data_IF_741107054575
#
_entry.id   IF_741107054575
#
_cell.length_a   1.000
_cell.length_b   1.000
_cell.length_c   1.000
_cell.angle_alpha   90.00
_cell.angle_beta   90.00
_cell.angle_gamma   90.00
#
_symmetry.space_group_name_H-M   'P 1'
#
loop_
_entity.id
_entity.type
_entity.pdbx_description
1 polymer ?
#
# COMPACT_ATOMS: atom_id res chain seq x y z
N UNK A 1 -21.44 22.17 -7.08
CA UNK A 1 -22.18 21.07 -6.96
C UNK A 1 -23.04 20.16 -8.22
N UNK A 2 -24.00 20.88 -8.33
CA UNK A 2 -24.85 20.38 -9.98
C UNK A 2 -23.73 20.14 -11.62
N UNK A 3 -22.50 21.19 -11.23
CA UNK A 3 -21.78 20.68 -12.41
C UNK A 3 -20.45 19.36 -12.36
N UNK A 4 -20.58 19.25 -10.82
CA UNK A 4 -19.67 17.85 -10.91
C UNK A 4 -20.71 16.56 -11.20
N UNK A 5 -21.42 16.22 -10.75
CA UNK A 5 -22.88 15.21 -11.02
C UNK A 5 -22.59 15.49 -12.47
N UNK A 6 -22.53 16.00 -13.39
CA UNK A 6 -22.82 16.44 -14.86
C UNK A 6 -21.35 15.26 -15.54
N UNK A 7 -20.30 15.84 -15.39
CA UNK A 7 -19.16 15.24 -15.64
C UNK A 7 -18.95 13.76 -15.02
N UNK A 8 -19.61 13.38 -13.87
CA UNK A 8 -19.83 11.67 -13.78
C UNK A 8 -20.11 10.97 -14.70
N UNK A 9 -21.84 11.60 -14.72
CA UNK A 9 -22.68 10.46 -15.76
C UNK A 9 -21.84 10.60 -17.17
N UNK A 10 -20.82 11.11 -17.93
CA UNK A 10 -20.06 11.02 -18.84
C UNK A 10 -19.45 9.94 -19.24
N UNK A 11 -18.94 9.63 -17.82
CA UNK A 11 -17.74 9.20 -17.49
C UNK A 11 -18.47 7.79 -17.18
N UNK A 12 -19.52 7.84 -16.59
CA UNK A 12 -20.32 6.58 -16.97
C UNK A 12 -21.01 6.28 -18.23
N UNK A 13 -21.48 6.58 -19.09
CA UNK A 13 -21.33 6.32 -20.20
C UNK A 13 -20.75 5.80 -20.91
N UNK A 14 -19.40 6.15 -20.84
CA UNK A 14 -18.04 5.71 -21.69
C UNK A 14 -17.71 4.38 -21.30
N UNK A 15 -18.04 3.73 -19.77
CA UNK A 15 -17.89 2.79 -19.99
C UNK A 15 -18.76 2.12 -20.34
N UNK A 16 -20.30 2.33 -20.23
CA UNK A 16 -21.41 1.52 -20.75
C UNK A 16 -20.91 0.97 -22.54
N UNK A 17 -20.12 1.96 -22.84
CA UNK A 17 -19.87 1.73 -24.77
C UNK A 17 -18.95 0.81 -24.62
N UNK A 18 -18.30 0.28 -23.79
CA UNK A 18 -17.01 -0.27 -24.03
C UNK A 18 -18.19 -1.82 -23.91
N UNK A 19 -18.77 -1.72 -23.04
CA UNK A 19 -19.41 -2.90 -22.20
C UNK A 19 -20.25 -3.75 -23.54
N UNK A 20 -20.67 -3.19 -24.40
CA UNK A 20 -22.08 -3.02 -25.73
C UNK A 20 -20.95 -3.61 -27.06
N UNK A 21 -20.31 -4.09 -27.15
CA UNK A 21 -19.33 -4.22 -28.40
C UNK A 21 -18.95 -6.11 -28.70
N UNK A 22 -19.16 -6.77 -27.56
CA UNK A 22 -19.55 -7.95 -27.62
C UNK A 22 -20.79 -8.34 -28.27
N UNK A 23 -20.37 -8.55 -29.19
CA UNK A 23 -21.38 -9.66 -29.86
C UNK A 23 -21.44 -11.36 -29.58
N UNK A 24 -22.37 -11.68 -28.86
CA UNK A 24 -21.80 -13.11 -28.33
C UNK A 24 -22.02 -14.07 -29.36
N UNK A 25 -20.97 -15.02 -28.98
CA UNK A 25 -20.57 -16.12 -29.73
C UNK A 25 -21.30 -17.52 -29.71
N UNK A 26 -22.10 -18.04 -30.71
CA UNK A 26 -22.78 -19.10 -30.66
C UNK A 26 -22.50 -20.23 -29.82
N UNK A 27 -23.52 -21.02 -29.44
CA UNK A 27 -23.44 -21.86 -28.63
C UNK A 27 -22.75 -23.50 -28.45
N UNK A 28 -21.99 -23.30 -29.71
CA UNK A 28 -20.68 -24.31 -29.79
C UNK A 28 -19.68 -24.44 -29.23
N UNK A 29 -19.38 -22.76 -29.07
CA UNK A 29 -17.69 -22.26 -28.56
C UNK A 29 -17.86 -22.74 -26.77
N UNK A 30 -19.06 -22.75 -26.59
CA UNK A 30 -19.03 -23.13 -24.77
C UNK A 30 -18.38 -23.73 -24.19
N UNK A 31 -17.70 -24.77 -24.86
CA UNK A 31 -17.01 -25.88 -24.18
C UNK A 31 -15.53 -25.80 -24.38
N UNK A 32 -14.99 -24.73 -25.37
CA UNK A 32 -13.47 -23.99 -25.13
C UNK A 32 -13.34 -22.97 -23.75
N UNK A 33 -14.46 -22.45 -23.15
CA UNK A 33 -14.53 -21.02 -22.58
C UNK A 33 -14.24 -21.84 -21.22
N UNK A 34 -14.19 -22.99 -20.84
CA UNK A 34 -14.09 -23.54 -19.75
C UNK A 34 -13.06 -23.38 -18.97
N UNK A 35 -12.18 -23.09 -19.30
CA UNK A 35 -10.59 -23.38 -18.91
C UNK A 35 -9.76 -21.97 -18.40
N UNK A 36 -11.13 -20.46 -18.23
CA UNK A 36 -10.28 -19.36 -18.28
C UNK A 36 -10.56 -19.33 -16.18
N UNK A 37 -9.82 -19.99 -15.91
CA UNK A 37 -10.49 -20.05 -14.42
C UNK A 37 -9.64 -18.41 -13.74
N UNK A 38 -11.44 -17.93 -13.15
CA UNK A 38 -11.26 -16.82 -13.04
C UNK A 38 -10.11 -17.00 -11.48
N UNK A 39 -9.33 -16.31 -11.71
CA UNK A 39 -8.14 -16.48 -10.19
C UNK A 39 -9.11 -16.04 -8.93
N UNK A 40 -9.49 -16.20 -8.46
CA UNK A 40 -10.36 -16.00 -7.23
C UNK A 40 -9.20 -15.42 -6.09
N UNK A 41 -8.07 -15.78 -6.57
CA UNK A 41 -7.25 -15.42 -5.43
C UNK A 41 -6.71 -13.75 -5.67
N UNK A 42 -6.42 -12.67 -5.28
CA UNK A 42 -5.14 -11.90 -4.80
C UNK A 42 -4.21 -12.84 -5.17
N UNK A 43 -3.31 -12.81 -6.08
CA UNK A 43 -2.06 -13.77 -6.59
C UNK A 43 -1.40 -13.19 -5.36
N UNK A 44 -1.48 -14.27 -4.25
CA UNK A 44 -0.42 -14.12 -3.49
C UNK A 44 1.12 -14.41 -4.48
N UNK A 45 1.95 -13.42 -4.70
CA UNK A 45 3.12 -13.36 -5.57
C UNK A 45 4.01 -14.41 -4.81
N UNK A 46 3.75 -16.02 -5.94
CA UNK A 46 3.84 -17.13 -5.78
C UNK A 46 4.39 -17.56 -4.75
N UNK A 47 3.23 -18.11 -3.88
CA UNK A 47 3.43 -19.22 -2.39
C UNK A 47 3.38 -20.19 -3.02
N UNK A 48 4.45 -21.14 -2.33
CA UNK A 48 5.13 -23.02 -2.75
C UNK A 48 3.55 -23.59 -2.61
N UNK A 49 3.35 -24.20 -3.33
CA UNK A 49 2.32 -25.28 -2.95
C UNK A 49 2.39 -26.19 -2.58
N UNK A 50 1.41 -26.27 -1.29
CA UNK A 50 1.82 -27.65 -0.62
C UNK A 50 2.12 -29.13 -1.52
N UNK A 51 3.44 -29.70 -1.51
CA UNK A 51 3.36 -31.63 -1.69
C UNK A 51 4.62 -31.29 -1.32
N UNK A 52 5.27 -31.62 0.26
CA UNK A 52 6.58 -32.57 0.21
C UNK A 52 6.35 -34.01 0.01
N UNK A 53 5.56 -34.68 0.02
CA UNK A 53 5.46 -36.41 -0.20
C UNK A 53 5.65 -36.68 -1.10
N UNK A 54 5.61 -36.35 -2.35
CA UNK A 54 5.92 -36.83 -3.77
C UNK A 54 7.33 -36.46 -5.02
N UNK A 55 7.97 -35.91 -3.74
CA UNK A 55 9.73 -35.26 -4.23
C UNK A 55 9.82 -35.96 -4.92
N UNK A 56 10.96 -37.41 -4.41
CA UNK A 56 11.53 -37.83 -5.44
C UNK A 56 11.22 -38.42 -6.92
N UNK A 57 9.99 -38.69 -7.25
CA UNK A 57 10.26 -39.35 -8.76
C UNK A 57 9.68 -38.28 -9.62
N UNK A 58 9.22 -36.84 -9.01
CA UNK A 58 9.09 -35.77 -10.15
C UNK A 58 10.09 -34.41 -10.35
N UNK A 59 11.37 -34.84 -9.99
CA UNK A 59 12.04 -34.09 -10.71
C UNK A 59 12.72 -33.83 -11.84
N UNK A 60 11.44 -34.67 -12.64
CA UNK A 60 12.28 -34.28 -14.24
C UNK A 60 11.54 -33.64 -14.87
N UNK A 61 10.14 -33.32 -14.17
CA UNK A 61 8.94 -32.70 -15.02
C UNK A 61 9.15 -31.32 -14.42
N UNK A 62 9.39 -30.73 -14.06
CA UNK A 62 9.48 -29.65 -13.79
C UNK A 62 9.97 -28.23 -15.04
N UNK A 63 8.81 -27.70 -15.45
CA UNK A 63 9.36 -26.61 -16.23
C UNK A 63 8.81 -25.10 -15.54
N UNK A 64 10.09 -24.55 -15.56
CA UNK A 64 9.84 -23.16 -15.11
C UNK A 64 9.17 -22.27 -15.83
N UNK A 65 8.44 -21.53 -15.01
CA UNK A 65 7.30 -20.45 -15.94
C UNK A 65 7.65 -19.14 -15.65
N UNK A 66 6.69 -18.33 -16.55
CA UNK A 66 6.79 -16.82 -16.14
C UNK A 66 5.80 -16.49 -16.40
N UNK A 67 5.02 -14.87 -15.86
CA UNK A 67 4.11 -14.84 -15.86
C UNK A 67 3.72 -13.25 -16.38
N UNK A 68 3.52 -12.15 -17.04
CA UNK A 68 3.10 -10.41 -16.82
C UNK A 68 2.31 -10.09 -16.44
N UNK A 69 2.13 -9.63 -15.88
CA UNK A 69 1.04 -8.78 -15.49
C UNK A 69 1.27 -6.83 -15.81
N UNK A 70 -0.06 -6.47 -15.62
CA UNK A 70 -0.19 -4.99 -14.70
C UNK A 70 -0.65 -4.90 -13.72
N UNK A 71 -0.61 -3.18 -13.16
CA UNK A 71 -1.55 -2.44 -12.31
C UNK A 71 -1.47 -1.22 -12.87
N UNK A 72 -2.61 -0.73 -13.50
CA UNK A 72 -3.02 0.86 -14.13
C UNK A 72 -3.75 1.27 -13.11
N UNK A 73 -3.87 2.05 -12.69
CA UNK A 73 -4.68 3.41 -11.16
C UNK A 73 -5.06 4.49 -12.36
N UNK A 74 -6.06 4.82 -12.91
CA UNK A 74 -6.37 5.97 -13.44
C UNK A 74 -7.36 7.15 -12.21
N UNK A 75 -6.91 8.14 -12.86
CA UNK A 75 -7.81 9.12 -11.54
C UNK A 75 -8.02 10.09 -12.40
N UNK A 76 -9.31 10.37 -11.79
CA UNK A 76 -9.62 12.14 -11.67
C UNK A 76 -10.62 12.61 -10.37
N UNK A 77 -9.17 13.75 -10.14
CA UNK A 77 -9.22 14.39 -8.69
C UNK A 77 -9.37 15.79 -8.68
N UNK A 78 -9.78 16.02 -7.41
CA UNK A 78 -9.98 17.33 -7.00
C UNK A 78 -9.09 17.58 -5.87
N UNK A 79 -8.53 18.26 -5.63
CA UNK A 79 -7.77 18.44 -4.24
C UNK A 79 -7.87 20.04 -3.71
N UNK A 80 -7.89 20.18 -2.72
CA UNK A 80 -7.29 21.01 -1.96
C UNK A 80 -5.83 21.89 -1.63
N UNK A 81 -5.30 22.93 -2.27
CA UNK A 81 -3.87 23.25 -2.47
C UNK A 81 -3.50 23.01 -0.44
N UNK A 82 -3.11 22.54 -0.12
CA UNK A 82 -2.31 22.28 1.30
C UNK A 82 -2.96 20.54 1.70
N UNK A 83 -3.83 20.02 0.94
CA UNK A 83 -4.07 18.38 1.46
C UNK A 83 -2.91 17.76 1.78
N UNK A 84 -2.05 18.03 0.56
CA UNK A 84 -0.85 17.22 0.65
C UNK A 84 0.62 17.68 1.41
N UNK A 85 0.00 18.48 2.43
CA UNK A 85 1.13 18.47 3.29
C UNK A 85 1.34 20.03 3.47
N UNK A 86 1.77 21.08 2.49
CA UNK A 86 1.67 22.05 2.47
C UNK A 86 0.59 23.16 2.81
N UNK A 87 0.93 23.64 3.94
CA UNK A 87 0.07 24.51 4.59
C UNK A 87 -0.35 25.86 3.81
N UNK A 88 -0.96 26.51 2.62
CA UNK A 88 -1.53 27.30 2.08
C UNK A 88 -2.02 28.27 2.48
N UNK A 89 -2.24 29.07 2.74
CA UNK A 89 -3.18 30.56 3.62
C UNK A 89 -4.64 30.19 2.00
N UNK A 90 -4.41 29.82 1.23
CA UNK A 90 -5.47 29.39 0.08
C UNK A 90 -6.38 28.14 -0.04
N UNK A 91 -7.23 27.89 0.93
CA UNK A 91 -7.68 26.31 1.20
C UNK A 91 -8.96 26.28 0.36
N UNK A 92 -9.64 27.57 -0.12
CA UNK A 92 -10.60 27.60 -1.15
C UNK A 92 -10.07 26.99 -2.57
N UNK A 93 -9.00 26.85 -2.84
CA UNK A 93 -8.32 26.48 -4.23
C UNK A 93 -8.54 25.06 -4.52
N UNK A 94 -9.20 24.28 -5.80
CA UNK A 94 -9.22 23.18 -5.82
C UNK A 94 -8.61 23.13 -7.02
N UNK A 95 -7.14 22.05 -7.32
CA UNK A 95 -6.77 21.85 -7.90
C UNK A 95 -8.05 20.50 -8.67
N UNK A 96 -7.43 20.15 -10.11
CA UNK A 96 -8.42 19.40 -10.92
C UNK A 96 -7.83 18.90 -11.88
N UNK A 97 -7.89 17.37 -12.05
CA UNK A 97 -7.33 16.95 -13.25
C UNK A 97 -7.35 15.31 -13.30
N UNK A 98 -7.06 14.71 -14.18
CA UNK A 98 -6.95 13.41 -14.82
C UNK A 98 -5.21 13.21 -14.77
N UNK A 99 -5.07 11.98 -13.94
CA UNK A 99 -3.89 11.53 -13.75
C UNK A 99 -3.69 9.91 -14.21
N UNK A 100 -2.57 9.67 -14.59
CA UNK A 100 -2.50 7.71 -14.69
C UNK A 100 -1.24 7.82 -13.42
N UNK A 101 -1.85 7.31 -12.01
CA UNK A 101 -1.40 7.13 -11.10
C UNK A 101 -0.24 6.25 -10.23
N UNK A 102 -1.15 5.23 -10.79
CA UNK A 102 0.32 3.78 -11.08
C UNK A 102 -0.15 3.30 -12.56
N UNK A 103 1.21 3.02 -12.84
CA UNK A 103 0.96 2.06 -14.00
C UNK A 103 2.41 1.35 -13.90
N UNK A 104 2.21 -0.02 -13.32
CA UNK A 104 3.19 -1.03 -13.61
C UNK A 104 3.02 -2.25 -14.17
N UNK A 105 4.11 -2.49 -14.58
CA UNK A 105 4.83 -3.88 -15.12
C UNK A 105 4.96 -5.00 -13.96
N UNK A 106 4.68 -6.22 -14.47
CA UNK A 106 4.56 -7.16 -13.31
C UNK A 106 5.53 -8.59 -14.13
N UNK A 107 6.73 -8.94 -13.30
CA UNK A 107 6.92 -10.19 -14.21
C UNK A 107 6.93 -11.16 -12.78
N UNK A 108 6.77 -11.90 -13.10
CA UNK A 108 7.12 -13.24 -12.05
C UNK A 108 6.90 -14.87 -12.21
N UNK A 109 8.05 -15.60 -11.77
CA UNK A 109 7.33 -17.14 -12.44
C UNK A 109 8.40 -17.95 -11.63
N UNK A 110 8.37 -19.44 -11.55
CA UNK A 110 9.01 -20.13 -10.59
C UNK A 110 10.40 -20.47 -11.51
N UNK A 111 11.38 -20.44 -11.04
CA UNK A 111 12.73 -21.28 -11.89
C UNK A 111 12.68 -22.55 -11.42
N UNK A 112 12.31 -23.12 -10.60
CA UNK A 112 12.65 -24.13 -9.62
C UNK A 112 11.18 -24.39 -8.93
N UNK A 113 11.36 -25.73 -8.29
CA UNK A 113 10.00 -26.29 -7.49
C UNK A 113 9.84 -25.58 -6.08
N UNK A 114 11.00 -24.88 -5.61
CA UNK A 114 11.80 -24.16 -4.67
C UNK A 114 11.93 -22.74 -4.66
N UNK A 115 12.12 -22.32 -5.96
CA UNK A 115 12.45 -20.79 -6.22
C UNK A 115 11.58 -20.12 -7.39
N UNK A 116 11.28 -18.95 -6.75
CA UNK A 116 10.76 -18.02 -7.65
C UNK A 116 11.52 -17.03 -8.12
N UNK A 117 10.57 -16.41 -8.47
CA UNK A 117 11.42 -14.28 -8.24
C UNK A 117 10.00 -13.25 -8.90
N UNK A 118 10.27 -12.41 -8.43
CA UNK A 118 9.04 -11.27 -8.76
C UNK A 118 9.92 -10.14 -8.88
N UNK A 119 9.50 -9.15 -10.30
CA UNK A 119 9.65 -7.84 -10.72
C UNK A 119 8.75 -7.07 -10.63
N UNK A 120 9.01 -5.81 -10.12
CA UNK A 120 7.63 -4.90 -10.40
C UNK A 120 8.70 -3.42 -11.18
N UNK A 121 7.73 -2.76 -11.86
CA UNK A 121 8.36 -1.68 -12.31
C UNK A 121 7.02 -0.70 -12.33
N UNK A 122 7.67 0.71 -12.43
CA UNK A 122 6.43 1.83 -12.17
C UNK A 122 6.75 3.05 -12.75
N UNK A 123 5.96 3.37 -14.02
CA UNK A 123 6.22 4.46 -14.11
C UNK A 123 5.87 6.38 -13.15
N UNK A 124 7.15 6.84 -12.90
CA UNK A 124 6.70 7.75 -11.91
C UNK A 124 5.13 8.15 -11.64
N UNK A 125 4.61 8.77 -10.48
CA UNK A 125 3.56 9.07 -10.52
C UNK A 125 3.74 10.07 -9.65
N UNK A 126 2.21 11.21 -9.95
CA UNK A 126 1.41 11.48 -10.41
C UNK A 126 1.80 11.26 -12.14
N UNK A 127 1.38 11.00 -13.15
CA UNK A 127 1.33 11.33 -14.08
C UNK A 127 0.10 12.26 -14.99
N UNK A 128 -0.12 13.39 -15.12
CA UNK A 128 -0.53 14.11 -16.00
C UNK A 128 -0.34 15.31 -16.66
N UNK A 129 -1.03 15.89 -17.59
CA UNK A 129 -0.90 16.82 -18.53
C UNK A 129 -0.88 18.05 -17.59
N UNK A 130 0.54 18.44 -17.51
CA UNK A 130 0.68 19.90 -16.92
C UNK A 130 0.27 21.11 -18.38
N UNK A 131 -0.25 21.86 -17.59
CA UNK A 131 -0.81 23.26 -18.21
C UNK A 131 0.37 23.95 -18.36
N UNK A 132 0.69 24.61 -19.45
CA UNK A 132 1.45 24.91 -20.37
C UNK A 132 2.67 24.13 -20.81
N UNK A 133 2.05 22.87 -21.36
CA UNK A 133 2.95 21.73 -21.90
C UNK A 133 2.32 21.91 -23.39
N UNK A 134 2.75 21.86 -24.93
CA UNK A 134 2.43 21.81 -25.78
C UNK A 134 2.75 20.51 -26.58
N UNK A 135 2.23 19.68 -25.90
CA UNK A 135 2.93 18.09 -26.27
C UNK A 135 1.80 17.63 -24.78
N UNK A 136 1.08 16.57 -25.48
CA UNK A 136 0.86 15.63 -24.23
C UNK A 136 1.45 14.04 -24.38
N UNK A 137 3.15 14.14 -24.74
CA UNK A 137 3.64 13.30 -24.53
C UNK A 137 4.38 13.18 -23.31
N UNK A 138 4.60 12.71 -22.85
CA UNK A 138 5.36 12.77 -21.54
C UNK A 138 6.31 11.66 -21.62
N UNK A 139 7.55 12.15 -21.41
CA UNK A 139 8.89 10.98 -21.12
C UNK A 139 9.15 10.95 -19.75
N UNK A 140 8.99 9.57 -19.27
CA UNK A 140 8.93 9.33 -18.21
C UNK A 140 10.11 8.07 -18.28
N UNK A 141 10.82 8.18 -16.59
CA UNK A 141 12.00 7.24 -16.23
C UNK A 141 11.45 5.97 -15.56
N UNK A 142 11.14 4.48 -16.01
CA UNK A 142 10.50 3.88 -15.27
C UNK A 142 11.45 3.34 -14.03
N UNK A 143 10.87 3.31 -13.01
CA UNK A 143 11.78 2.90 -11.32
C UNK A 143 11.15 1.33 -11.09
N UNK A 144 12.11 0.67 -10.63
CA UNK A 144 12.14 -0.46 -10.39
C UNK A 144 11.88 -0.56 -8.68
N UNK A 145 10.69 -0.97 -8.68
CA UNK A 145 10.34 -1.21 -7.53
C UNK A 145 10.87 -2.62 -6.25
N UNK A 146 10.34 -3.52 -7.60
CA UNK A 146 10.63 -4.59 -6.38
C UNK A 146 11.77 -5.73 -7.66
N UNK A 147 12.82 -6.87 -7.03
CA UNK A 147 13.48 -7.26 -8.16
C UNK A 147 13.80 -8.25 -6.97
N UNK A 148 13.17 -9.71 -6.58
CA UNK A 148 13.30 -10.65 -5.32
C UNK A 148 13.23 -11.96 -6.08
N UNK A 149 14.70 -12.68 -5.58
CA UNK A 149 14.43 -14.10 -5.71
C UNK A 149 13.53 -14.61 -3.94
N UNK A 150 12.92 -15.66 -4.33
CA UNK A 150 12.81 -16.24 -2.78
C UNK A 150 12.82 -17.80 -3.34
N UNK A 151 13.68 -18.17 -1.96
CA UNK A 151 14.09 -19.56 -2.23
C UNK A 151 13.00 -20.48 -0.58
N UNK A 152 12.19 -21.02 -0.95
CA UNK A 152 11.78 -21.82 -0.14
C UNK A 152 12.12 -23.28 0.46
N UNK A 153 12.97 -23.52 1.33
CA UNK A 153 13.69 -24.53 1.98
C UNK A 153 12.13 -25.40 2.33
N UNK A 154 11.82 -24.58 3.07
CA UNK A 154 10.36 -25.53 3.84
C UNK A 154 9.00 -24.06 3.86
N UNK A 155 7.74 -24.96 3.95
CA UNK A 155 6.71 -23.71 4.28
C UNK A 155 7.62 -22.72 5.89
N UNK A 156 7.81 -23.67 6.64
CA UNK A 156 8.42 -22.69 7.87
C UNK A 156 9.70 -22.10 7.80
N UNK A 157 10.64 -22.19 6.27
CA UNK A 157 11.74 -21.00 6.39
C UNK A 157 11.48 -20.87 4.87
N UNK A 158 11.23 -19.73 4.38
CA UNK A 158 11.71 -19.57 2.90
C UNK A 158 12.82 -18.15 3.23
N UNK A 159 13.51 -17.89 2.12
CA UNK A 159 15.12 -16.87 2.07
C UNK A 159 14.44 -16.01 0.69
N UNK A 160 14.52 -14.14 1.32
CA UNK A 160 13.87 -14.29 -0.18
C UNK A 160 15.26 -12.91 0.02
N UNK A 161 15.49 -12.73 -1.50
CA UNK A 161 16.72 -11.76 -1.41
C UNK A 161 16.37 -10.69 -2.70
N UNK A 162 17.46 -9.95 -2.71
CA UNK A 162 17.10 -8.62 -3.71
C UNK A 162 16.25 -7.21 -3.10
N UNK A 163 15.82 -6.41 -4.02
CA UNK A 163 14.83 -5.21 -3.86
C UNK A 163 13.66 -5.78 -3.82
N UNK A 164 12.92 -5.41 -2.40
CA UNK A 164 11.50 -6.07 -1.68
C UNK A 164 10.90 -4.54 -1.29
N UNK A 165 9.62 -4.66 -1.15
CA UNK A 165 8.93 -4.20 -0.16
C UNK A 165 8.89 -4.46 1.25
N UNK A 166 9.29 -4.00 2.20
CA UNK A 166 9.69 -3.92 3.68
C UNK A 166 8.78 -3.04 4.74
N UNK A 167 8.09 -3.91 5.62
CA UNK A 167 7.29 -3.49 6.49
C UNK A 167 6.96 -4.18 7.71
N UNK A 168 7.11 -3.39 9.07
CA UNK A 168 6.84 -3.50 10.27
C UNK A 168 5.73 -3.84 10.00
N UNK A 169 4.45 -3.18 9.89
CA UNK A 169 3.18 -3.45 9.97
C UNK A 169 2.34 -4.00 8.58
N UNK A 170 1.45 -4.45 8.79
CA UNK A 170 0.35 -4.67 7.87
C UNK A 170 0.45 -3.89 6.71
N UNK A 171 -0.04 -2.63 7.17
CA UNK A 171 -0.56 -1.72 5.68
C UNK A 171 0.95 -1.19 5.24
N UNK A 172 2.02 -1.20 5.34
CA UNK A 172 3.34 -1.02 4.80
C UNK A 172 3.71 -2.11 3.82
N UNK A 173 3.12 -3.17 3.74
CA UNK A 173 2.90 -4.42 3.33
C UNK A 173 1.58 -4.72 2.25
N UNK A 174 0.79 -4.15 2.19
CA UNK A 174 -0.21 -4.50 1.08
C UNK A 174 -0.42 -4.26 0.06
N UNK A 175 -0.81 -4.76 -1.09
CA UNK A 175 -0.60 -4.31 -2.42
C UNK A 175 -1.50 -3.86 -3.21
N UNK A 176 -1.15 -2.84 -3.98
CA UNK A 176 -1.76 -1.57 -4.21
C UNK A 176 -3.44 -1.92 -5.05
N UNK A 177 -3.24 -3.11 -5.87
CA UNK A 177 -4.60 -3.74 -6.30
C UNK A 177 -5.35 -4.52 -5.43
N UNK A 178 -5.04 -4.44 -3.54
CA UNK A 178 -6.06 -5.05 -3.55
C UNK A 178 -6.25 -4.15 -1.90
N UNK A 179 -6.17 -2.86 -2.26
CA UNK A 179 -6.50 -1.47 -1.00
C UNK A 179 -7.96 -2.19 -1.04
N UNK A 180 -8.59 -1.55 0.21
CA UNK A 180 -9.84 -1.06 0.17
C UNK A 180 -10.01 0.19 -0.21
N UNK A 181 -9.49 1.18 0.47
CA UNK A 181 -9.14 2.54 0.31
C UNK A 181 -8.71 2.79 -1.27
N UNK A 182 -9.18 3.99 -2.16
CA UNK A 182 -8.23 4.46 -3.14
C UNK A 182 -6.53 4.61 -3.17
N UNK A 183 -6.10 4.45 -2.10
CA UNK A 183 -4.64 4.99 -2.08
C UNK A 183 -4.00 4.17 -0.04
N UNK A 184 -2.49 3.74 -0.27
CA UNK A 184 -2.34 3.77 1.04
C UNK A 184 -2.20 4.25 1.85
N UNK A 185 -2.25 3.76 3.75
CA UNK A 185 -2.26 4.96 4.34
C UNK A 185 -1.11 6.18 4.40
N UNK A 186 -1.78 7.55 4.62
CA UNK A 186 -0.97 8.38 4.95
C UNK A 186 -0.01 8.57 5.01
N UNK A 187 0.50 7.78 6.46
CA UNK A 187 1.15 8.10 7.67
C UNK A 187 2.03 6.91 8.18
N UNK A 188 2.06 5.71 7.31
CA UNK A 188 2.52 4.36 7.38
C UNK A 188 4.50 4.43 7.08
N UNK A 189 4.84 4.98 6.88
CA UNK A 189 6.35 6.34 7.02
C UNK A 189 6.48 6.81 8.03
N UNK A 190 7.59 7.33 8.56
CA UNK A 190 8.08 8.47 9.52
C UNK A 190 8.51 9.65 8.53
N UNK A 191 7.52 10.97 9.28
CA UNK A 191 7.54 11.88 8.75
C UNK A 191 9.45 12.67 8.86
N UNK A 192 9.74 13.32 7.97
CA UNK A 192 10.94 14.12 7.63
C UNK A 192 10.43 15.50 7.69
N UNK A 193 11.16 16.15 8.99
CA UNK A 193 11.59 17.49 9.35
C UNK A 193 11.90 18.47 8.14
N UNK A 194 12.74 18.23 7.87
CA UNK A 194 13.26 18.79 6.82
C UNK A 194 12.70 19.00 5.40
N UNK A 195 12.33 17.97 4.98
CA UNK A 195 11.36 17.63 3.70
C UNK A 195 9.53 18.36 4.60
N UNK A 196 8.97 18.58 5.38
CA UNK A 196 7.89 18.73 5.59
C UNK A 196 6.90 17.70 4.91
N UNK A 197 7.77 16.28 4.81
CA UNK A 197 6.74 15.02 4.34
C UNK A 197 7.27 13.78 4.51
N UNK A 198 6.38 12.61 4.58
CA UNK A 198 6.76 11.45 4.75
C UNK A 198 7.75 10.93 3.94
N UNK A 199 8.63 9.71 4.44
CA UNK A 199 9.78 9.18 4.23
C UNK A 199 9.67 8.27 3.05
N UNK A 200 8.67 8.60 2.69
CA UNK A 200 8.00 7.51 1.85
C UNK A 200 9.50 6.29 0.82
N UNK A 201 10.56 6.99 0.20
CA UNK A 201 11.11 6.16 -0.66
C UNK A 201 12.32 5.50 0.04
N UNK A 202 12.28 6.34 1.02
CA UNK A 202 13.65 5.35 1.79
C UNK A 202 12.86 3.99 3.04
N UNK A 203 12.35 3.89 3.21
CA UNK A 203 11.14 2.77 4.28
C UNK A 203 10.40 1.92 3.89
N UNK A 204 9.97 2.23 2.58
CA UNK A 204 9.11 1.69 1.95
C UNK A 204 9.77 -0.02 0.99
N UNK A 205 10.63 0.20 0.79
CA UNK A 205 10.95 -0.64 -0.09
C UNK A 205 12.78 -0.73 -0.34
N UNK A 206 13.47 -2.10 0.25
CA UNK A 206 14.76 -1.89 0.72
C UNK A 206 15.88 -3.04 -0.06
N UNK A 207 16.78 -3.32 -0.53
CA UNK A 207 17.73 -4.19 -0.57
C UNK A 207 18.47 -4.77 0.28
N UNK A 208 17.83 -6.19 0.10
CA UNK A 208 18.54 -7.10 1.44
C UNK A 208 18.01 -8.45 1.19
N UNK A 209 18.24 -8.71 2.72
CA UNK A 209 17.31 -10.54 2.59
C UNK A 209 16.63 -10.75 3.85
N UNK A 210 15.58 -11.07 3.76
CA UNK A 210 14.38 -11.69 4.36
C UNK A 210 14.40 -12.87 4.96
N UNK A 211 14.28 -13.38 6.00
CA UNK A 211 13.61 -15.04 5.99
C UNK A 211 12.30 -14.37 6.60
N UNK A 212 11.66 -15.30 5.91
CA UNK A 212 10.02 -15.68 6.53
C UNK A 212 9.10 -17.03 6.48
N UNK A 213 8.46 -17.19 6.95
CA UNK A 213 7.82 -19.00 7.11
C UNK A 213 6.88 -19.00 8.42
N UNK A 214 6.23 -20.15 8.08
CA UNK A 214 4.82 -20.29 8.73
C UNK A 214 5.13 -21.54 9.87
N UNK A 215 4.42 -21.30 11.01
CA UNK A 215 4.07 -21.78 12.12
C UNK A 215 3.25 -22.40 12.38
N UNK A 216 3.11 -23.32 13.48
CA UNK A 216 1.65 -23.34 14.07
C UNK A 216 0.65 -23.75 12.81
N UNK A 217 1.17 -24.87 11.73
CA UNK A 217 -0.17 -24.92 10.85
C UNK A 217 -0.46 -23.82 10.28
N UNK A 218 0.43 -23.12 9.95
CA UNK A 218 0.65 -21.71 9.13
C UNK A 218 -0.41 -20.47 9.78
N UNK A 219 -0.93 -20.75 11.19
CA UNK A 219 -1.72 -19.53 11.59
C UNK A 219 -0.34 -18.60 12.43
N UNK A 220 0.91 -19.24 12.36
CA UNK A 220 2.06 -17.49 12.75
C UNK A 220 3.11 -17.55 11.66
N UNK A 221 2.56 -16.59 10.82
CA UNK A 221 4.02 -16.15 10.33
C UNK A 221 5.04 -15.13 10.90
N UNK A 222 6.38 -15.59 10.39
CA UNK A 222 7.40 -14.69 10.88
C UNK A 222 7.72 -14.40 9.36
N UNK A 223 8.54 -12.69 10.07
CA UNK A 223 9.36 -12.02 8.89
C UNK A 223 10.32 -11.59 9.51
N UNK A 224 11.85 -11.76 9.35
CA UNK A 224 12.88 -10.70 9.66
C UNK A 224 13.87 -10.70 8.74
N UNK A 225 14.61 -9.85 8.49
CA UNK A 225 15.09 -9.22 7.49
C UNK A 225 16.44 -7.95 7.79
N UNK A 226 17.03 -8.41 6.98
CA UNK A 226 18.35 -7.47 6.98
C UNK A 226 18.68 -6.39 5.82
N UNK A 227 18.90 -5.27 5.58
CA UNK A 227 18.55 -4.23 4.80
C UNK A 227 19.34 -3.44 4.43
N UNK A 228 19.98 -2.56 3.43
CA UNK A 228 20.72 -1.52 3.14
C UNK A 228 20.32 -0.31 4.12
N UNK A 229 19.17 -0.14 4.25
CA UNK A 229 18.77 1.28 4.74
C UNK A 229 18.89 2.31 4.04
N UNK A 230 18.79 3.61 4.83
CA UNK A 230 19.57 4.71 4.76
C UNK A 230 20.54 4.74 4.70
N UNK A 231 21.57 5.01 3.78
CA UNK A 231 23.02 4.76 4.04
C UNK A 231 23.64 6.40 3.73
N UNK A 232 23.90 6.69 4.94
CA UNK A 232 24.47 8.10 5.02
C UNK A 232 25.65 8.77 4.28
N UNK A 233 26.80 7.69 4.63
CA UNK A 233 27.42 7.92 4.67
C UNK A 233 28.57 6.56 4.32
N UNK A 234 28.37 5.77 3.58
CA UNK A 234 28.60 4.08 3.82
C UNK A 234 29.58 3.38 4.20
N UNK A 235 28.58 3.92 6.01
CA UNK A 235 29.37 3.18 7.11
C UNK A 235 27.76 3.08 7.95
N UNK A 236 27.08 3.16 7.66
CA UNK A 236 25.50 3.24 8.30
C UNK A 236 25.49 1.94 8.97
N UNK A 237 24.58 1.38 10.30
CA UNK A 237 24.17 0.03 10.06
C UNK A 237 23.24 -0.50 9.41
N UNK A 238 23.23 -1.53 9.13
CA UNK A 238 22.40 -1.99 8.22
C UNK A 238 20.77 -1.90 9.14
N UNK A 239 20.18 -1.80 8.14
CA UNK A 239 18.33 -1.43 9.04
C UNK A 239 17.96 -3.00 8.99
N UNK A 240 16.81 -3.22 10.15
CA UNK A 240 16.50 -4.56 10.37
C UNK A 240 15.11 -4.04 10.99
N UNK A 241 14.59 -5.15 10.26
CA UNK A 241 13.00 -4.81 10.44
C UNK A 241 12.40 -6.51 10.88
N UNK A 242 11.55 -6.54 11.82
CA UNK A 242 10.99 -7.49 12.05
C UNK A 242 9.51 -7.82 12.09
N UNK A 243 8.59 -9.02 12.13
CA UNK A 243 7.07 -8.61 11.86
C UNK A 243 6.74 -10.10 12.78
N UNK A 244 5.93 -10.47 13.52
CA UNK A 244 5.20 -11.67 13.47
C UNK A 244 3.44 -11.41 13.22
N UNK A 245 2.56 -12.56 12.81
CA UNK A 245 1.68 -12.46 12.35
C UNK A 245 1.20 -13.52 13.02
N UNK A 246 -0.20 -13.17 13.65
CA UNK A 246 -0.97 -14.88 14.34
C UNK A 246 -2.44 -14.85 13.54
N UNK A 247 -3.02 -15.36 12.44
CA UNK A 247 -4.03 -15.95 11.80
C UNK A 247 -5.10 -16.44 12.76
N UNK A 248 -5.97 -16.18 13.71
CA UNK A 248 -7.12 -16.81 14.37
C UNK A 248 -7.73 -17.79 13.75
N UNK A 249 -8.24 -17.09 12.20
CA UNK A 249 -9.06 -18.10 11.45
C UNK A 249 -7.93 -18.90 10.28
N UNK A 250 -8.66 -17.99 9.17
CA UNK A 250 -7.87 -18.43 8.01
C UNK A 250 -6.30 -17.93 7.60
N UNK A 251 -5.73 -18.45 7.45
CA UNK A 251 -4.24 -17.98 7.50
C UNK A 251 -3.93 -17.27 5.70
N UNK A 252 -3.16 -16.15 6.16
CA UNK A 252 -2.67 -15.55 4.72
C UNK A 252 -1.16 -15.75 4.41
N UNK A 253 -0.88 -16.37 3.48
CA UNK A 253 0.24 -16.60 3.16
C UNK A 253 0.75 -15.59 2.03
N UNK A 254 -0.03 -14.56 1.71
CA UNK A 254 0.70 -13.83 0.26
C UNK A 254 1.25 -13.15 0.84
N UNK A 255 2.78 -12.64 -0.23
CA UNK A 255 3.41 -11.52 0.50
C UNK A 255 3.49 -10.09 0.85
N UNK A 256 2.41 -10.24 -0.04
CA UNK A 256 1.53 -8.72 -0.17
C UNK A 256 0.11 -9.07 0.79
N UNK A 257 -0.57 -8.61 1.77
CA UNK A 257 -1.25 -8.08 2.33
C UNK A 257 -2.57 -7.42 1.54
N UNK A 258 -3.44 -8.35 1.36
CA UNK A 258 -5.21 -7.46 0.82
C UNK A 258 -5.53 -6.29 1.79
N UNK A 259 -6.02 -5.29 1.54
CA UNK A 259 -6.96 -4.36 2.28
C UNK A 259 -8.25 -4.72 2.68
N UNK A 260 -8.70 -5.96 1.27
CA UNK A 260 -10.19 -6.11 1.97
C UNK A 260 -10.16 -7.95 0.87
N UNK A 261 -10.66 -8.87 1.15
CA UNK A 261 -11.22 -9.97 0.39
C UNK A 261 -12.49 -10.29 -0.10
N UNK A 262 -13.33 -9.09 -0.32
CA UNK A 262 -13.92 -9.16 -0.56
C UNK A 262 -15.27 -10.55 -0.32
N UNK A 263 -14.95 -10.86 0.72
CA UNK A 263 -15.50 -12.24 1.29
C UNK A 263 -15.04 -13.59 0.49
N UNK A 264 -13.72 -13.44 0.05
CA UNK A 264 -13.28 -14.80 -0.36
C UNK A 264 -12.53 -15.69 0.83
N UNK A 265 -12.34 -15.22 2.25
CA UNK A 265 -12.13 -16.11 3.11
C UNK A 265 -12.79 -15.30 4.54
N UNK A 266 -12.02 -15.95 5.66
CA UNK A 266 -12.40 -15.39 6.84
C UNK A 266 -11.48 -15.52 7.29
N UNK A 267 -10.88 -14.02 7.58
CA UNK A 267 -9.37 -13.82 8.28
C UNK A 267 -9.46 -12.75 9.64
N UNK A 268 -8.97 -13.83 10.71
CA UNK A 268 -8.88 -12.82 11.87
C UNK A 268 -7.60 -12.40 12.30
N UNK A 269 -6.36 -11.91 11.48
CA UNK A 269 -5.05 -11.17 12.14
C UNK A 269 -4.80 -10.44 13.03
N UNK A 270 -3.70 -10.81 13.87
CA UNK A 270 -3.53 -9.73 14.80
C UNK A 270 -1.48 -9.88 14.56
N UNK A 271 -1.29 -8.65 13.76
CA UNK A 271 0.75 -8.34 13.86
C UNK A 271 1.14 -7.62 14.58
N UNK A 272 2.56 -7.71 15.30
CA UNK A 272 3.29 -6.80 15.65
C UNK A 272 4.57 -6.81 15.10
N UNK A 273 5.28 -6.13 15.00
CA UNK A 273 6.47 -5.50 14.28
C UNK A 273 7.75 -4.48 14.95
N UNK A 274 8.51 -4.43 14.42
CA UNK A 274 9.74 -3.21 14.43
C UNK A 274 10.02 -3.25 13.75
N UNK A 275 10.98 -2.04 13.29
CA UNK A 275 12.09 -1.47 12.24
C UNK A 275 13.04 -0.54 12.53
N UNK A 276 14.55 -0.70 12.67
CA UNK A 276 15.47 0.06 13.57
C UNK A 276 17.07 -0.08 12.28
N UNK A 277 17.23 1.19 12.37
CA UNK A 277 18.40 1.57 11.74
C UNK A 277 19.43 2.59 12.92
N UNK A 278 20.38 2.32 13.35
CA UNK A 278 21.38 3.17 14.02
C UNK A 278 20.25 3.80 15.14
N UNK A 279 20.32 5.38 15.14
CA UNK A 279 18.89 5.52 16.37
C UNK A 279 17.49 5.47 15.93
N UNK A 280 17.22 5.25 15.15
CA UNK A 280 16.16 4.84 14.47
C UNK A 280 15.18 4.15 14.73
N UNK A 281 14.00 3.86 15.42
CA UNK A 281 12.79 2.33 15.62
C UNK A 281 12.01 3.07 15.48
N UNK A 282 11.18 1.92 14.82
CA UNK A 282 9.64 1.89 14.79
C UNK A 282 9.59 0.73 15.61
N UNK A 283 7.85 0.41 16.17
CA UNK A 283 7.28 -0.48 16.97
C UNK A 283 5.79 -0.38 16.94
N UNK A 284 5.13 -1.47 16.36
CA UNK A 284 3.98 -1.43 15.89
C UNK A 284 3.01 -2.82 16.35
N UNK A 285 1.72 -2.48 16.18
CA UNK A 285 0.76 -3.87 15.83
C UNK A 285 -0.12 -3.06 15.10
N UNK A 286 -0.85 -4.50 14.57
CA UNK A 286 -1.89 -4.30 13.86
C UNK A 286 -2.99 -5.23 13.92
N UNK A 287 -4.42 -5.29 13.25
CA UNK A 287 -5.58 -5.87 13.65
C UNK A 287 -6.28 -5.84 11.68
N UNK A 288 -6.36 -6.94 11.73
CA UNK A 288 -7.49 -7.16 10.78
C UNK A 288 -8.05 -7.86 10.78
N UNK A 289 -9.53 -7.89 10.13
CA UNK A 289 -10.34 -8.45 10.14
C UNK A 289 -11.06 -8.95 8.96
N UNK A 290 -11.18 -9.75 8.07
CA UNK A 290 -12.26 -10.07 6.88
C UNK A 290 -12.91 -10.93 6.87
N UNK A 291 -14.53 -10.74 7.61
CA UNK A 291 -15.52 -11.67 7.34
C UNK A 291 -16.00 -11.67 6.45
N UNK A 292 -17.04 -13.35 6.28
CA UNK A 292 -18.18 -12.98 6.01
C UNK A 292 -19.45 -12.93 6.87
N UNK A 293 -20.28 -11.73 6.22
CA UNK A 293 -21.60 -12.22 7.11
C UNK A 293 -22.95 -12.63 6.67
N UNK A 294 -22.61 -14.24 6.46
CA UNK A 294 -23.34 -15.10 5.37
C UNK A 294 -23.32 -14.88 4.21
N UNK A 295 -24.83 -14.85 3.39
CA UNK A 295 -24.75 -14.54 2.07
C UNK A 295 -24.93 -13.28 1.16
N UNK A 296 -24.96 -11.91 2.72
CA UNK A 296 -25.07 -10.82 2.67
C UNK A 296 -23.72 -10.18 1.95
N UNK A 297 -22.59 -10.54 2.19
CA UNK A 297 -21.10 -9.86 1.96
C UNK A 297 -20.16 -10.25 2.94
N UNK A 298 -19.50 -9.17 2.98
CA UNK A 298 -18.13 -9.61 4.49
C UNK A 298 -18.18 -8.02 4.75
N UNK A 299 -17.50 -8.28 6.10
CA UNK A 299 -16.93 -7.15 6.89
C UNK A 299 -15.43 -7.14 7.02
N UNK A 300 -15.02 -5.76 6.76
CA UNK A 300 -13.50 -5.30 6.37
C UNK A 300 -13.09 -4.34 7.66
N UNK A 301 -12.49 -4.98 8.51
CA UNK A 301 -11.53 -3.91 9.61
C UNK A 301 -10.43 -4.24 9.22
N UNK A 302 -9.81 -2.89 9.64
CA UNK A 302 -8.41 -3.08 9.83
C UNK A 302 -8.28 -1.61 10.53
N UNK A 303 -7.17 -2.01 11.46
CA UNK A 303 -6.69 -1.31 12.59
C UNK A 303 -5.37 -1.15 12.71
N UNK A 304 -4.30 -0.01 13.25
CA UNK A 304 -3.13 -0.21 13.60
C UNK A 304 -2.13 0.90 14.34
N UNK A 305 -1.65 0.64 15.36
CA UNK A 305 -0.26 1.77 15.96
C UNK A 305 0.45 1.26 15.76
N UNK A 306 1.41 2.72 15.43
CA UNK A 306 3.05 2.46 15.58
C UNK A 306 3.33 3.99 16.28
N UNK A 307 4.65 3.47 16.63
CA UNK A 307 5.68 4.61 17.84
C UNK A 307 7.00 4.28 16.59
N UNK A 308 6.90 5.45 16.25
CA UNK A 308 8.42 6.01 15.53
C UNK A 308 9.14 6.58 16.29
N UNK A 309 10.64 6.98 15.98
CA UNK A 309 11.39 8.55 16.42
C UNK A 309 12.59 7.48 15.41
N UNK A 310 13.51 8.83 15.49
CA UNK A 310 14.79 8.90 14.85
C UNK A 310 15.88 8.75 16.32
N UNK A 311 15.50 8.75 17.66
CA UNK A 311 16.80 8.65 18.66
C UNK A 311 16.09 10.53 19.07
N UNK A 312 16.91 10.72 20.18
CA UNK A 312 17.23 11.65 20.82
C UNK A 312 18.32 12.54 20.92
N UNK A 313 19.84 11.50 20.86
CA UNK A 313 21.21 11.71 20.98
C UNK A 313 21.07 12.86 19.33
N UNK A 314 21.25 13.85 18.43
CA UNK A 314 21.53 14.47 18.04
C UNK A 314 22.68 14.47 17.18
N UNK A 315 23.55 14.52 18.20
CA UNK A 315 25.26 14.28 17.85
C UNK A 315 26.09 12.71 17.84
N UNK A 316 24.69 11.92 18.02
CA UNK A 316 25.77 10.32 17.11
C UNK A 316 25.60 10.40 15.72
N UNK A 317 27.21 9.38 15.55
CA UNK A 317 27.40 9.29 14.31
C UNK A 317 26.25 8.83 13.21
N UNK A 318 25.50 8.04 13.82
CA UNK A 318 24.21 7.22 12.70
C UNK A 318 23.23 7.76 13.26
N UNK A 319 22.68 8.95 13.81
CA UNK A 319 21.37 9.61 14.05
C UNK A 319 20.69 10.16 12.73
N UNK A 320 19.53 9.57 13.61
CA UNK A 320 18.46 10.04 12.62
C UNK A 320 17.42 10.92 13.78
N UNK A 321 18.13 11.17 14.82
CA UNK A 321 17.21 12.18 15.61
C UNK A 321 17.06 13.45 15.03
N UNK A 322 18.16 14.50 14.09
CA UNK A 322 17.89 15.30 12.98
C UNK A 322 16.38 15.11 12.01
N UNK A 323 16.50 14.20 12.11
CA UNK A 323 15.22 14.21 10.24
C UNK A 323 14.16 13.66 11.05
N UNK A 324 14.12 12.89 12.17
CA UNK A 324 12.94 11.95 12.30
C UNK A 324 12.25 12.34 14.11
N UNK A 325 11.35 13.09 13.95
CA UNK A 325 10.58 13.81 15.55
C UNK A 325 9.73 12.10 16.00
N UNK A 326 9.51 12.16 16.84
CA UNK A 326 9.39 11.49 17.72
C UNK A 326 7.46 11.65 17.58
N UNK A 327 7.29 9.95 17.16
CA UNK A 327 5.40 10.39 16.30
C UNK A 327 4.85 8.99 17.00
N UNK A 328 3.83 9.37 16.67
CA UNK A 328 2.41 7.92 17.26
C UNK A 328 1.33 8.54 15.55
N UNK A 329 1.24 7.37 15.38
CA UNK A 329 0.47 7.05 14.02
C UNK A 329 -1.08 6.10 14.64
N UNK A 330 -2.03 6.25 14.64
CA UNK A 330 -2.98 5.88 14.31
C UNK A 330 -3.94 5.74 13.57
N UNK A 331 -4.54 4.33 12.97
CA UNK A 331 -5.07 3.90 11.79
C UNK A 331 -6.32 3.15 12.06
N UNK A 332 -7.53 3.63 11.66
CA UNK A 332 -8.54 2.67 11.48
C UNK A 332 -9.28 2.93 9.77
N UNK A 333 -9.47 1.49 9.77
CA UNK A 333 -10.42 1.29 7.99
C UNK A 333 -11.61 0.51 8.33
N UNK A 334 -12.82 0.38 8.25
CA UNK A 334 -13.71 0.13 7.96
C UNK A 334 -14.70 -0.30 6.83
N UNK A 335 -15.00 -1.43 6.79
CA UNK A 335 -15.97 -1.56 4.93
C UNK A 335 -16.86 -2.71 5.34
N UNK A 336 -17.84 -2.78 4.48
CA UNK A 336 -18.98 -3.47 4.10
C UNK A 336 -19.27 -3.72 2.70
N UNK A 337 -18.29 -4.99 2.27
CA UNK A 337 -18.94 -5.48 0.79
C UNK A 337 -20.58 -6.38 0.98
N UNK A 338 -21.14 -5.61 -0.01
CA UNK A 338 -22.37 -6.26 -0.23
C UNK A 338 -22.17 -7.04 -1.40
N UNK A 339 -22.31 -8.71 -1.18
CA UNK A 339 -21.97 -9.61 -2.68
C UNK A 339 -23.12 -9.37 -3.65
N UNK A 340 -24.16 -9.37 -3.74
CA UNK A 340 -25.41 -9.14 -4.28
C UNK A 340 -24.97 -8.10 -4.88
N UNK A 341 -25.06 -6.66 -4.97
CA UNK A 341 -24.79 -5.11 -5.40
C UNK A 341 -23.09 -5.10 -6.07
N UNK A 342 -22.36 -5.85 -5.42
CA UNK A 342 -20.54 -6.06 -5.37
C UNK A 342 -20.33 -4.08 -5.16
N UNK A 343 -20.92 -3.83 -4.37
CA UNK A 343 -20.80 -2.41 -4.21
C UNK A 343 -19.84 -2.81 -2.54
N UNK A 344 -18.98 -1.81 -1.86
CA UNK A 344 -18.02 -1.70 -0.99
C UNK A 344 -18.02 -0.35 -0.07
N UNK A 345 -19.40 0.47 0.49
CA UNK A 345 -18.85 1.53 1.35
C UNK A 345 -17.54 1.29 2.25
N UNK A 346 -16.62 2.25 2.71
CA UNK A 346 -15.40 2.30 3.83
C UNK A 346 -15.57 3.56 4.06
N UNK A 347 -15.29 3.71 5.41
CA UNK A 347 -14.73 4.52 6.07
C UNK A 347 -13.27 4.43 6.21
N UNK A 348 -12.49 5.82 6.67
CA UNK A 348 -11.25 5.63 7.32
C UNK A 348 -10.98 6.77 8.16
N UNK A 349 -10.15 6.62 9.42
CA UNK A 349 -9.09 7.51 9.75
C UNK A 349 -8.01 7.15 10.49
N UNK A 350 -7.17 8.04 9.83
CA UNK A 350 -5.75 7.90 10.54
C UNK A 350 -5.57 9.79 11.53
N UNK A 351 -4.27 8.97 12.00
CA UNK A 351 -3.61 10.66 13.18
C UNK A 351 -2.26 10.25 13.16
N UNK A 352 -1.44 10.96 12.94
CA UNK A 352 -0.26 11.17 13.17
C UNK A 352 -0.14 12.20 13.84
N UNK A 353 0.50 11.96 15.14
CA UNK A 353 0.57 13.19 16.51
C UNK A 353 2.50 13.59 16.25
N UNK A 354 3.37 14.27 16.01
CA UNK A 354 4.91 14.49 15.62
C UNK A 354 5.23 15.02 17.26
N UNK A 355 5.89 15.02 18.12
CA UNK A 355 6.48 15.49 19.17
C UNK A 355 8.04 16.05 19.14
N UNK A 356 8.70 16.84 19.61
CA UNK A 356 9.79 16.94 19.59
C UNK A 356 10.40 16.65 21.21
N UNK A 357 11.93 15.76 20.83
CA UNK A 357 12.04 15.42 22.39
C UNK A 357 13.42 16.77 22.63
N UNK A 358 13.29 16.80 23.96
CA UNK A 358 14.18 18.06 24.46
C UNK A 358 15.10 18.80 23.66
N UNK A 359 16.24 17.21 23.21
CA UNK A 359 17.40 17.59 22.76
C UNK A 359 17.03 18.18 21.49
N UNK A 360 16.17 17.61 20.92
CA UNK A 360 15.42 18.18 19.41
C UNK A 360 15.39 19.70 19.53
N UNK A 361 14.33 20.08 20.90
CA UNK A 361 14.00 21.00 21.03
C UNK A 361 14.84 22.14 21.46
N UNK A 362 16.20 21.92 21.86
CA UNK A 362 17.55 22.13 22.19
C UNK A 362 18.42 22.55 20.84
N UNK A 363 18.28 22.11 19.83
CA UNK A 363 18.86 22.26 18.45
C UNK A 363 18.44 23.36 17.76
N UNK A 364 19.35 23.91 16.69
CA UNK A 364 19.15 24.57 15.32
C UNK A 364 18.16 24.04 14.22
N UNK A 365 17.15 22.83 15.34
CA UNK A 365 16.18 22.00 14.29
C UNK A 365 14.94 22.66 14.93
N UNK A 366 14.68 23.56 15.72
CA UNK A 366 13.63 24.33 16.36
C UNK A 366 12.74 24.45 15.58
N UNK A 367 13.09 25.80 14.63
CA UNK A 367 12.54 26.16 13.83
C UNK A 367 11.63 25.47 12.65
N UNK A 368 12.38 24.30 12.20
CA UNK A 368 11.84 23.11 11.60
C UNK A 368 10.52 22.20 12.26
N UNK A 369 10.64 22.24 13.98
CA UNK A 369 9.55 21.70 14.61
C UNK A 369 8.08 22.22 14.90
N UNK A 370 8.38 23.74 14.49
CA UNK A 370 7.29 24.70 14.55
C UNK A 370 6.43 24.57 13.03
N UNK A 371 7.54 23.94 12.20
CA UNK A 371 6.45 23.95 10.66
C UNK A 371 6.06 22.71 11.15
N UNK A 372 6.23 21.60 11.83
CA UNK A 372 6.26 20.08 12.00
C UNK A 372 4.87 19.87 12.09
N UNK A 373 3.96 19.13 11.37
CA UNK A 373 2.28 19.68 11.58
C UNK A 373 1.53 17.50 11.74
N UNK A 374 0.97 18.06 13.05
CA UNK A 374 0.37 16.87 13.40
C UNK A 374 -0.92 16.76 12.35
N UNK A 375 -1.17 15.92 11.74
CA UNK A 375 -2.67 15.62 11.10
C UNK A 375 -3.58 14.69 10.94
N UNK A 376 -4.93 14.46 11.17
CA UNK A 376 -5.61 13.91 10.76
C UNK A 376 -6.53 13.38 9.73
N UNK A 377 -6.72 12.55 9.24
CA UNK A 377 -7.27 12.14 7.56
C UNK A 377 -8.57 11.44 8.32
N UNK A 378 -9.39 12.05 7.98
CA UNK A 378 -10.97 11.27 7.80
C UNK A 378 -12.05 11.20 6.57
N UNK A 379 -12.17 10.32 6.72
CA UNK A 379 -13.38 9.95 5.27
C UNK A 379 -13.80 8.81 4.99
N UNK A 380 -14.33 8.44 3.88
CA UNK A 380 -14.82 7.58 3.11
C UNK A 380 -14.79 7.03 1.57
N UNK A 381 -15.43 6.08 1.13
CA UNK A 381 -15.44 5.59 0.25
C UNK A 381 -16.68 4.77 -0.30
N UNK A 382 -17.25 4.65 -2.28
CA UNK A 382 -17.88 3.75 -2.08
C UNK A 382 -17.12 3.21 -3.47
N UNK A 383 -16.85 1.56 -3.17
CA UNK A 383 -16.07 1.20 -4.52
C UNK A 383 -17.01 0.37 -5.09
N UNK A 384 -17.34 -0.09 -6.25
CA UNK A 384 -17.94 -0.76 -7.07
C UNK A 384 -17.00 -1.83 -8.11
N UNK A 385 -17.14 -3.25 -7.55
CA UNK A 385 -16.56 -4.03 -8.50
C UNK A 385 -16.69 -4.75 -9.69
N UNK A 386 -16.45 -4.24 -11.02
CA UNK A 386 -17.11 -5.56 -12.15
C UNK A 386 -16.75 -6.94 -12.07
N UNK A 387 -15.25 -6.90 -11.67
CA UNK A 387 -14.73 -8.41 -10.81
C UNK A 387 -13.23 -7.85 -10.39
N UNK A 388 -13.76 -8.03 -9.08
CA UNK A 388 -13.17 -8.42 -7.88
C UNK A 388 -12.36 -6.76 -8.19
N UNK A 389 -10.94 -7.35 -7.48
CA UNK A 389 -9.71 -6.85 -7.56
C UNK A 389 -9.45 -6.26 -8.90
N UNK A 390 -9.53 -7.15 -10.01
CA UNK A 390 -9.06 -7.26 -11.30
C UNK A 390 -9.70 -5.66 -11.95
N UNK A 391 -10.72 -5.36 -11.66
CA UNK A 391 -11.71 -4.09 -12.28
C UNK A 391 -12.43 -3.86 -11.24
N UNK A 392 -11.98 -2.39 -10.75
CA UNK A 392 -12.99 -1.61 -9.93
C UNK A 392 -13.07 -0.31 -10.41
N UNK A 393 -14.04 0.16 -9.61
CA UNK A 393 -14.40 1.76 -9.59
C UNK A 393 -14.37 2.40 -8.54
N UNK A 394 -13.70 3.05 -7.81
CA UNK A 394 -13.92 3.71 -6.03
C UNK A 394 -13.78 4.93 -6.58
N UNK A 395 -14.98 5.76 -5.84
CA UNK A 395 -14.93 7.09 -5.25
C UNK A 395 -14.59 7.14 -4.02
N UNK A 396 -14.09 8.16 -3.82
CA UNK A 396 -13.42 8.87 -2.31
C UNK A 396 -13.86 10.28 -2.05
N UNK A 397 -14.11 10.68 -0.87
CA UNK A 397 -13.83 12.17 0.25
C UNK A 397 -13.27 12.18 1.22
N UNK A 398 -11.99 12.51 1.64
CA UNK A 398 -11.11 12.45 2.82
C UNK A 398 -11.14 14.10 3.23
N UNK A 399 -11.15 14.41 3.99
CA UNK A 399 -10.44 15.81 4.70
C UNK A 399 -9.44 15.23 5.64
N UNK A 400 -7.90 16.41 5.07
CA UNK A 400 -7.01 16.23 5.94
C UNK A 400 -6.90 17.49 6.70
N UNK A 401 -6.98 17.74 8.49
CA UNK A 401 -6.80 18.37 9.24
C UNK A 401 -5.59 18.44 9.34
N UNK A 402 -4.62 19.62 9.58
CA UNK A 402 -3.54 19.74 10.40
C UNK A 402 -3.19 21.03 11.44
N UNK A 403 -2.84 20.41 12.29
CA UNK A 403 -2.49 21.60 13.37
C UNK A 403 -1.41 22.48 13.38
N UNK A 404 -1.85 23.49 12.70
CA UNK A 404 -0.46 24.72 12.16
C UNK A 404 -0.29 25.58 13.23
N UNK A 405 1.27 25.90 13.78
CA UNK A 405 1.92 27.06 14.38
C UNK A 405 1.26 28.41 13.40
N UNK A 406 1.39 29.12 14.11
CA UNK A 406 0.93 30.77 13.38
C UNK A 406 2.22 31.61 13.45
N UNK A 407 2.30 32.48 13.13
CA UNK A 407 3.91 33.13 13.13
C UNK A 407 4.04 33.86 14.97
N UNK A 408 2.78 33.81 15.38
CA UNK A 408 2.71 34.23 16.84
C UNK A 408 2.99 33.00 17.85
N UNK A 409 3.50 31.69 17.15
CA UNK A 409 2.96 30.29 18.11
C UNK A 409 2.24 29.83 18.34
N UNK A 410 0.76 30.73 18.58
CA UNK A 410 -0.65 30.22 18.80
C UNK A 410 -1.19 28.80 17.92
N UNK A 411 -1.09 27.59 18.04
CA UNK A 411 -1.83 26.45 16.95
C UNK A 411 -3.24 26.76 16.37
N UNK A 412 -3.12 26.97 15.05
CA UNK A 412 -4.34 26.93 14.28
C UNK A 412 -4.45 26.10 13.42
N UNK A 413 -5.69 25.39 13.48
CA UNK A 413 -6.02 23.67 12.71
C UNK A 413 -6.56 24.69 11.24
N UNK A 414 -6.32 23.52 10.30
CA UNK A 414 -6.53 24.14 8.71
C UNK A 414 -6.59 22.64 8.15
N UNK A 415 -8.15 22.50 7.71
CA UNK A 415 -9.27 21.35 7.27
C UNK A 415 -8.85 21.50 5.24
N UNK A 416 -8.46 20.48 5.11
CA UNK A 416 -8.62 20.24 2.95
C UNK A 416 -9.07 19.25 2.91
N UNK A 417 -10.24 19.22 1.85
CA UNK A 417 -10.39 18.38 1.41
C UNK A 417 -9.81 17.81 -0.19
N UNK A 418 -10.21 16.41 -0.27
CA UNK A 418 -10.13 15.44 -1.71
C UNK A 418 -11.21 14.65 -1.66
N UNK A 419 -11.37 14.50 -3.24
CA UNK A 419 -12.18 14.04 -4.14
C UNK A 419 -11.37 13.02 -4.88
N UNK A 420 -11.61 11.94 -5.00
CA UNK A 420 -11.17 11.12 -6.08
C UNK A 420 -12.16 9.85 -6.48
N UNK A 421 -11.60 9.63 -8.27
CA UNK A 421 -12.70 8.97 -9.14
C UNK A 421 -11.28 8.24 -9.59
N UNK A 422 -11.41 6.76 -8.93
CA UNK A 422 -10.31 5.85 -9.67
C UNK A 422 -11.04 5.05 -10.21
N UNK A 423 -10.01 4.41 -11.52
CA UNK A 423 -10.67 3.24 -12.14
C UNK A 423 -8.82 2.35 -12.11
N UNK A 424 -9.52 1.23 -11.37
CA UNK A 424 -8.39 0.11 -11.57
C UNK A 424 -8.50 -0.78 -12.37
N UNK A 425 -7.52 -1.47 -13.44
CA UNK A 425 -7.16 -2.40 -14.14
C UNK A 425 -5.95 -2.98 -13.13
N UNK A 426 -6.32 -4.25 -13.29
CA UNK A 426 -4.96 -5.59 -12.85
C UNK A 426 -5.36 -6.65 -13.40
N UNK A 427 -4.33 -7.02 -13.55
CA UNK A 427 -3.88 -8.71 -14.38
C UNK A 427 -2.53 -8.82 -14.15
N UNK A 428 -2.84 -9.90 -13.77
CA UNK A 428 -0.89 -11.37 -12.74
C UNK A 428 -1.51 -12.37 -12.74
#
# INVERSE_FOLDING_TARGET
MKRLFLNAGLLLMLCQGIALADGGPDARDRKAARKVRVLREIPGYLAPKDSVTAAEKAEDDFKPSIHVGAIVHMFASAEQSGFGGNVTDKASDWNKGFSLYRARVLVGGQLSRKGSFFMETELPSPIGIQLGDSTKNVKVAPILLDCQYEYAFSNAFQLIAGMQLVSSNRNGLQGAAGLMANDFTYFQYPYNLFANSPLQGNFGRDLGVNARGFLLKDKLEYRLGLFTGRNLDGQAPLRIVGRVAYNFLDPEKDYYYAGTKLGAGNTIAWGAGFDTQGSYYNVGTDLFIDKKAGDAGSVTLNAAFQYMTGGTNVNSKYTFARQIPRQTVQFLELGYYFKKTRIQPWVRYENQNISATKEQAGSELIDNFDKAKSSSVYGGGLNYFFNGSATNLRLSYVARKHNVADAGGAYSSKTYGQVWLQVQFFLF
#
